data_IF_809751848955
#
_entry.id   IF_809751848955
#
_cell.length_a   1.000
_cell.length_b   1.000
_cell.length_c   1.000
_cell.angle_alpha   90.00
_cell.angle_beta   90.00
_cell.angle_gamma   90.00
#
_symmetry.space_group_name_H-M   'P 1'
#
loop_
_entity.id
_entity.type
_entity.pdbx_description
1 polymer ?
#
# COMPACT_ATOMS: atom_id res chain seq x y z
N UNK A 1 -23.04 -42.59 31.76
CA UNK A 1 -22.73 -41.42 32.64
C UNK A 1 -21.10 -41.56 33.01
N UNK A 2 -20.44 -42.78 33.62
CA UNK A 2 -19.22 -42.89 33.96
C UNK A 2 -17.71 -42.52 32.67
N UNK A 3 -18.38 -42.92 31.49
CA UNK A 3 -17.55 -42.96 30.13
C UNK A 3 -18.08 -40.94 30.01
N UNK A 4 -18.66 -40.33 30.10
CA UNK A 4 -18.50 -38.72 30.02
C UNK A 4 -17.31 -38.26 30.95
N UNK A 5 -17.25 -38.51 32.23
CA UNK A 5 -16.63 -38.15 33.33
C UNK A 5 -14.78 -38.66 32.18
N UNK A 6 -14.34 -40.15 32.11
CA UNK A 6 -12.85 -40.22 31.33
C UNK A 6 -12.87 -39.64 30.42
N UNK A 7 -13.83 -39.15 29.62
CA UNK A 7 -13.64 -38.52 28.73
C UNK A 7 -13.16 -37.05 28.90
N UNK A 8 -13.79 -36.65 29.73
CA UNK A 8 -13.69 -35.13 30.28
C UNK A 8 -11.88 -35.14 31.25
N UNK A 9 -11.57 -36.06 31.90
CA UNK A 9 -10.30 -36.29 32.72
C UNK A 9 -9.39 -36.89 31.55
N UNK A 10 -9.67 -37.24 30.71
CA UNK A 10 -8.34 -37.37 28.98
C UNK A 10 -7.95 -36.39 28.82
N UNK A 11 -9.12 -34.92 28.37
CA UNK A 11 -8.95 -33.89 27.42
C UNK A 11 -8.26 -32.99 28.88
N UNK A 12 -8.06 -33.03 30.32
CA UNK A 12 -7.93 -32.51 31.20
C UNK A 12 -6.18 -32.93 31.02
N UNK A 13 -6.12 -33.61 31.50
CA UNK A 13 -4.65 -34.20 31.01
C UNK A 13 -4.08 -34.60 29.69
N UNK A 14 -4.49 -33.84 28.73
CA UNK A 14 -3.84 -33.44 27.28
C UNK A 14 -3.41 -31.94 27.66
N UNK A 15 -3.69 -31.70 28.51
CA UNK A 15 -3.66 -29.53 28.84
C UNK A 15 -1.79 -29.57 28.77
N UNK A 16 -1.54 -29.75 27.59
CA UNK A 16 -0.28 -28.37 27.02
C UNK A 16 1.30 -29.24 27.97
N UNK A 17 2.54 -29.33 27.50
CA UNK A 17 3.48 -29.25 28.21
C UNK A 17 3.68 -27.70 28.63
N UNK A 18 3.35 -27.28 30.06
CA UNK A 18 4.31 -26.07 30.22
C UNK A 18 5.60 -26.09 30.50
N UNK A 19 5.94 -26.40 29.46
CA UNK A 19 7.42 -25.89 28.97
C UNK A 19 8.14 -24.64 29.95
N UNK A 20 9.35 -24.60 30.03
CA UNK A 20 9.44 -23.43 30.78
C UNK A 20 9.82 -22.18 29.62
N UNK A 21 8.94 -21.43 29.35
CA UNK A 21 8.66 -20.65 28.34
C UNK A 21 10.12 -19.32 28.29
N UNK A 22 11.06 -19.82 27.66
CA UNK A 22 12.34 -18.67 27.85
C UNK A 22 12.24 -17.69 27.14
N UNK A 23 12.88 -16.96 27.68
CA UNK A 23 12.51 -15.49 27.88
C UNK A 23 12.95 -15.54 25.80
N UNK A 24 13.82 -16.34 24.87
CA UNK A 24 13.84 -16.18 23.78
C UNK A 24 12.60 -16.90 23.16
N UNK A 25 11.64 -17.17 23.27
CA UNK A 25 10.34 -17.92 22.86
C UNK A 25 9.63 -16.28 22.68
N UNK A 26 9.53 -15.70 23.99
CA UNK A 26 8.78 -14.53 23.88
C UNK A 26 9.72 -13.52 22.91
N UNK A 27 10.37 -13.25 22.85
CA UNK A 27 11.03 -12.29 22.07
C UNK A 27 10.93 -12.93 20.21
N UNK A 28 10.82 -14.08 20.08
CA UNK A 28 10.79 -14.85 18.79
C UNK A 28 9.05 -14.64 18.25
N UNK A 29 8.25 -14.94 19.37
CA UNK A 29 6.92 -14.60 19.14
C UNK A 29 6.20 -13.23 18.78
N UNK A 30 6.91 -12.03 19.78
CA UNK A 30 6.88 -10.74 19.54
C UNK A 30 7.44 -9.97 18.31
N UNK A 31 8.37 -10.67 18.07
CA UNK A 31 9.31 -10.49 16.60
C UNK A 31 8.07 -10.44 15.60
N UNK A 32 8.03 -11.65 15.28
CA UNK A 32 6.77 -12.37 14.43
C UNK A 32 5.69 -11.54 14.30
N UNK A 33 4.83 -10.76 15.30
CA UNK A 33 3.64 -10.51 15.46
C UNK A 33 3.57 -8.72 15.30
N UNK A 34 5.03 -8.72 15.29
CA UNK A 34 5.30 -7.05 14.80
C UNK A 34 4.78 -5.92 14.24
N UNK A 35 3.32 -5.51 14.49
CA UNK A 35 2.83 -4.45 13.65
C UNK A 35 3.28 -3.52 12.74
N UNK A 36 4.20 -3.02 13.53
CA UNK A 36 5.29 -2.30 13.23
C UNK A 36 6.23 -2.06 12.36
N UNK A 37 7.22 -3.32 12.43
CA UNK A 37 7.63 -4.33 11.50
C UNK A 37 7.09 -4.59 10.15
N UNK A 38 5.96 -5.02 10.14
CA UNK A 38 4.57 -4.99 8.96
C UNK A 38 4.40 -3.90 8.14
N UNK A 39 3.81 -2.37 9.03
CA UNK A 39 4.04 -1.22 8.57
C UNK A 39 5.02 -0.52 7.48
N UNK A 40 6.26 -1.03 8.51
CA UNK A 40 7.11 -0.27 7.58
C UNK A 40 7.60 -1.14 6.35
N UNK A 41 7.39 -1.99 6.27
CA UNK A 41 7.35 -3.07 4.96
C UNK A 41 6.40 -2.41 4.06
N UNK A 42 5.44 -2.15 4.13
CA UNK A 42 4.24 -2.09 3.50
C UNK A 42 4.39 -0.57 3.24
N UNK A 43 4.88 0.89 3.97
CA UNK A 43 5.98 1.73 3.23
C UNK A 43 6.99 1.88 2.24
N UNK A 44 7.86 0.88 2.84
CA UNK A 44 8.44 0.50 1.86
C UNK A 44 7.84 0.53 0.16
N UNK A 45 7.06 -0.38 0.21
CA UNK A 45 6.19 -1.42 -0.92
C UNK A 45 5.79 -0.24 -1.63
N UNK A 46 4.97 0.77 -0.74
CA UNK A 46 4.05 1.89 -1.49
C UNK A 46 5.30 2.65 -2.21
N UNK A 47 6.25 3.31 -1.37
CA UNK A 47 7.62 3.99 -2.08
C UNK A 47 8.68 3.67 -2.72
N UNK A 48 8.60 1.74 -3.69
CA UNK A 48 8.89 1.46 -4.72
C UNK A 48 7.37 1.24 -5.79
N UNK A 49 6.23 1.47 -5.25
CA UNK A 49 5.34 1.80 -6.31
C UNK A 49 5.12 3.39 -6.84
N UNK A 50 5.46 4.38 -6.16
CA UNK A 50 5.34 5.62 -6.42
C UNK A 50 6.64 5.88 -7.11
N UNK A 51 7.56 5.45 -7.32
CA UNK A 51 9.17 5.28 -8.17
C UNK A 51 8.33 4.54 -9.25
N UNK A 52 8.04 3.39 -9.83
CA UNK A 52 7.52 3.18 -10.47
C UNK A 52 6.18 3.57 -11.96
N UNK A 53 5.27 4.18 -11.00
CA UNK A 53 4.40 5.08 -11.17
C UNK A 53 4.92 6.65 -12.01
N UNK A 54 5.76 6.67 -11.06
CA UNK A 54 6.19 8.27 -11.47
C UNK A 54 7.91 7.91 -12.87
N UNK A 55 7.85 6.52 -12.94
CA UNK A 55 8.60 6.17 -14.22
C UNK A 55 7.37 5.76 -15.29
N UNK A 56 6.72 5.50 -15.11
CA UNK A 56 5.72 5.19 -16.01
C UNK A 56 4.95 6.57 -16.48
N UNK A 57 4.43 7.58 -15.53
CA UNK A 57 4.40 9.39 -16.19
C UNK A 57 5.23 9.48 -17.02
N UNK A 58 7.04 9.52 -16.95
CA UNK A 58 7.28 9.81 -17.01
C UNK A 58 8.27 10.04 -18.62
N UNK A 59 7.73 8.41 -18.73
CA UNK A 59 8.78 7.79 -19.85
C UNK A 59 7.90 7.01 -20.52
N UNK A 60 6.55 6.77 -20.30
CA UNK A 60 5.67 5.86 -21.36
C UNK A 60 4.67 6.88 -21.60
N UNK A 61 4.49 6.60 -23.15
CA UNK A 61 3.58 7.78 -23.22
C UNK A 61 2.20 7.12 -22.94
N UNK A 62 1.10 8.00 -22.78
CA UNK A 62 0.22 7.93 -21.92
C UNK A 62 -1.09 8.64 -24.07
N UNK A 63 -1.78 7.32 -24.07
CA UNK A 63 -2.88 7.17 -24.61
C UNK A 63 -4.23 7.11 -24.23
N UNK A 64 -5.34 7.51 -24.89
CA UNK A 64 -6.37 7.86 -24.65
C UNK A 64 -7.35 7.87 -25.42
N UNK A 65 -8.64 7.67 -24.87
CA UNK A 65 -9.68 7.99 -26.46
C UNK A 65 -10.89 8.73 -25.68
N UNK A 66 -11.31 9.93 -26.43
CA UNK A 66 -12.30 10.75 -25.96
C UNK A 66 -13.29 10.56 -26.77
N UNK A 67 -14.82 10.57 -26.37
CA UNK A 67 -15.93 10.96 -26.98
C UNK A 67 -16.86 12.52 -26.64
N UNK A 68 -16.92 13.07 -27.63
CA UNK A 68 -18.02 14.07 -27.18
C UNK A 68 -18.95 14.36 -27.84
N UNK A 69 -20.26 14.89 -27.11
CA UNK A 69 -21.62 15.37 -27.71
C UNK A 69 -21.72 16.45 -27.26
N UNK A 70 -22.18 17.74 -28.12
CA UNK A 70 -22.18 18.75 -27.85
C UNK A 70 -23.56 19.13 -28.51
N UNK A 71 -24.65 19.57 -27.88
CA UNK A 71 -25.70 20.32 -28.15
C UNK A 71 -25.86 21.53 -28.14
N UNK A 72 -26.00 23.25 -28.78
CA UNK A 72 -26.12 23.84 -28.63
C UNK A 72 -27.30 25.07 -28.69
N UNK A 73 -28.15 25.12 -28.09
CA UNK A 73 -29.24 25.72 -28.37
C UNK A 73 -29.41 27.25 -29.16
N UNK A 74 -30.00 27.65 -29.94
CA UNK A 74 -29.90 29.29 -30.44
C UNK A 74 -30.43 29.82 -29.30
N UNK A 75 -30.28 31.27 -28.58
CA UNK A 75 -31.29 32.08 -27.67
C UNK A 75 -31.20 33.48 -28.16
N UNK A 76 -32.12 34.02 -28.59
CA UNK A 76 -32.51 35.53 -28.96
C UNK A 76 -31.83 35.79 -30.15
N UNK A 77 -31.44 34.73 -31.34
CA UNK A 77 -30.80 35.05 -32.49
C UNK A 77 -29.09 34.54 -32.54
N UNK A 78 -29.02 34.44 -30.84
CA UNK A 78 -27.07 34.13 -30.78
C UNK A 78 -26.88 32.81 -30.70
N UNK A 79 -26.47 31.79 -31.99
CA UNK A 79 -25.86 31.11 -31.31
C UNK A 79 -25.48 29.98 -32.47
N UNK A 80 -25.27 28.77 -32.30
CA UNK A 80 -24.87 28.17 -33.59
C UNK A 80 -26.15 27.37 -34.64
N UNK A 81 -26.01 28.27 -35.61
CA UNK A 81 -27.00 27.17 -37.14
C UNK A 81 -27.11 26.30 -36.42
N UNK A 82 -28.57 25.47 -36.75
CA UNK A 82 -28.66 24.35 -36.68
C UNK A 82 -28.81 23.62 -37.96
N UNK A 83 -28.84 24.21 -39.06
CA UNK A 83 -29.11 24.04 -40.40
C UNK A 83 -27.54 23.36 -41.01
N UNK A 84 -26.69 24.08 -40.50
CA UNK A 84 -24.85 23.72 -41.14
C UNK A 84 -24.25 22.87 -40.31
N UNK A 85 -25.20 22.57 -39.20
CA UNK A 85 -24.11 22.19 -37.56
C UNK A 85 -24.87 20.18 -37.57
N UNK A 86 -25.78 20.24 -38.40
CA UNK A 86 -26.97 19.44 -38.28
C UNK A 86 -27.06 18.63 -36.84
N UNK A 87 -28.00 20.00 -35.97
CA UNK A 87 -28.13 19.71 -34.80
C UNK A 87 -26.91 19.79 -33.67
N UNK A 88 -25.90 19.13 -33.71
CA UNK A 88 -25.48 18.64 -32.91
C UNK A 88 -23.65 18.48 -33.30
N UNK A 89 -22.67 18.68 -32.28
CA UNK A 89 -21.43 18.14 -32.61
C UNK A 89 -21.06 16.99 -32.24
N UNK A 90 -20.91 15.62 -32.76
CA UNK A 90 -20.30 14.33 -32.20
C UNK A 90 -18.79 14.05 -32.55
N UNK A 91 -18.23 14.01 -31.80
CA UNK A 91 -16.50 13.81 -32.02
C UNK A 91 -16.27 12.75 -31.09
N UNK A 92 -14.85 11.93 -31.96
CA UNK A 92 -14.36 10.92 -31.31
C UNK A 92 -12.44 11.16 -31.47
N UNK A 93 -11.59 11.30 -30.30
CA UNK A 93 -10.58 11.58 -30.47
C UNK A 93 -9.33 10.48 -30.05
N UNK A 94 -8.49 10.16 -30.58
CA UNK A 94 -7.35 9.60 -29.75
C UNK A 94 -6.27 9.93 -29.43
N UNK A 95 -5.88 10.63 -27.85
CA UNK A 95 -5.00 11.12 -27.86
C UNK A 95 -3.36 10.41 -27.44
N UNK A 96 -2.48 11.08 -27.39
CA UNK A 96 -1.02 10.37 -26.76
C UNK A 96 -0.83 11.95 -26.68
N UNK A 97 -0.21 11.68 -25.45
CA UNK A 97 0.55 12.65 -24.52
C UNK A 97 1.77 11.59 -23.87
N UNK A 98 3.27 12.53 -24.25
CA UNK A 98 3.99 11.97 -23.45
C UNK A 98 5.23 13.19 -23.22
N UNK A 99 5.89 13.31 -21.50
CA UNK A 99 6.57 14.81 -21.23
C UNK A 99 7.77 14.33 -21.30
N UNK A 100 8.54 15.74 -22.15
CA UNK A 100 9.91 15.73 -22.36
C UNK A 100 10.78 16.14 -21.56
N UNK A 101 11.59 15.66 -21.62
CA UNK A 101 12.84 15.93 -20.74
C UNK A 101 12.83 16.13 -18.63
N UNK A 102 12.19 14.70 -18.72
CA UNK A 102 11.80 14.33 -17.66
C UNK A 102 12.68 13.55 -16.62
N UNK A 103 14.02 13.41 -17.08
CA UNK A 103 15.05 12.69 -16.24
C UNK A 103 15.31 13.01 -15.19
N UNK A 104 15.52 14.19 -14.81
CA UNK A 104 15.79 14.78 -13.99
C UNK A 104 14.44 14.84 -12.58
N UNK A 105 13.47 14.88 -13.10
CA UNK A 105 12.44 14.90 -12.39
C UNK A 105 11.97 13.38 -11.86
N UNK A 106 12.61 12.44 -12.77
CA UNK A 106 12.74 10.67 -12.22
C UNK A 106 13.18 10.48 -11.16
N UNK A 107 14.79 10.82 -11.73
CA UNK A 107 15.71 10.90 -10.73
C UNK A 107 15.77 11.33 -9.40
N UNK A 108 15.03 12.45 -9.33
CA UNK A 108 14.83 13.11 -7.76
C UNK A 108 13.66 12.30 -6.79
N UNK A 109 12.77 11.56 -7.56
CA UNK A 109 11.54 11.05 -7.02
C UNK A 109 12.27 9.47 -7.03
N UNK A 110 13.15 8.96 -7.51
CA UNK A 110 13.82 7.73 -6.83
C UNK A 110 14.57 7.95 -5.94
N UNK A 111 15.85 9.22 -5.96
CA UNK A 111 16.76 9.35 -4.92
C UNK A 111 15.50 9.41 -3.37
N UNK A 112 14.67 10.28 -3.44
CA UNK A 112 13.82 10.57 -2.41
C UNK A 112 13.06 9.21 -1.78
N UNK A 113 12.40 8.40 -2.33
CA UNK A 113 12.31 6.56 -2.37
C UNK A 113 13.61 6.00 -1.75
N UNK A 114 14.37 5.79 -2.47
CA UNK A 114 15.46 5.19 -1.85
C UNK A 114 15.62 5.82 -0.39
N UNK A 115 16.25 7.07 0.15
CA UNK A 115 16.18 7.90 1.60
C UNK A 115 15.02 6.80 2.25
N UNK A 116 13.64 7.43 1.90
CA UNK A 116 12.85 6.24 2.68
C UNK A 116 12.62 5.21 2.71
N UNK A 117 13.32 4.41 2.17
CA UNK A 117 13.19 2.83 1.80
C UNK A 117 13.88 2.45 3.39
N UNK A 118 15.78 3.54 2.95
CA UNK A 118 16.24 3.60 4.11
C UNK A 118 15.77 3.91 5.67
N UNK A 119 14.91 4.96 5.56
CA UNK A 119 14.57 5.26 6.98
C UNK A 119 13.64 4.43 7.23
N UNK A 120 12.84 3.48 6.34
CA UNK A 120 11.84 2.23 7.27
C UNK A 120 12.28 1.51 7.37
N UNK A 121 13.24 0.36 7.09
CA UNK A 121 14.53 -0.43 7.30
C UNK A 121 14.95 0.07 8.46
N UNK A 122 15.85 1.29 9.14
CA UNK A 122 16.00 2.06 10.52
C UNK A 122 14.97 1.85 11.20
N UNK A 123 13.53 2.12 10.90
CA UNK A 123 12.86 2.10 11.63
C UNK A 123 11.90 0.73 12.05
N UNK A 124 12.06 -0.13 11.43
CA UNK A 124 12.26 -1.57 11.47
C UNK A 124 13.40 -2.47 13.14
N UNK A 125 14.37 -2.07 11.91
CA UNK A 125 15.78 -2.10 13.18
C UNK A 125 15.35 -1.69 14.63
N UNK A 126 15.20 -0.41 15.03
CA UNK A 126 14.89 0.31 15.96
C UNK A 126 13.59 -0.25 16.65
N UNK A 127 12.25 -0.19 15.88
CA UNK A 127 11.35 -1.24 16.47
C UNK A 127 11.48 -2.38 16.94
N UNK A 128 12.29 -3.20 16.33
CA UNK A 128 12.79 -4.53 16.94
C UNK A 128 14.00 -4.48 18.17
N UNK A 129 14.67 -3.21 18.38
CA UNK A 129 15.16 -3.29 19.58
C UNK A 129 14.71 -2.77 21.06
N UNK A 130 13.63 -1.81 20.22
CA UNK A 130 12.59 -1.43 21.90
C UNK A 130 11.56 -2.55 21.64
N UNK A 131 11.18 -3.17 21.04
CA UNK A 131 9.98 -4.77 21.44
C UNK A 131 11.09 -5.44 22.40
N UNK A 132 12.49 -6.04 21.90
CA UNK A 132 13.26 -7.05 22.53
C UNK A 132 13.30 -6.11 24.30
N UNK A 133 14.09 -4.85 24.40
CA UNK A 133 13.74 -4.21 25.31
C UNK A 133 12.59 -4.46 26.25
N UNK A 134 11.70 -4.02 25.72
CA UNK A 134 10.14 -4.23 26.79
C UNK A 134 9.82 -5.80 27.11
N UNK A 135 10.30 -6.27 26.25
CA UNK A 135 9.36 -8.06 26.18
C UNK A 135 10.50 -8.54 27.41
N UNK A 136 11.40 -7.84 27.75
CA UNK A 136 12.37 -8.73 28.51
C UNK A 136 12.53 -7.94 29.77
N UNK A 137 12.17 -6.21 29.80
CA UNK A 137 11.61 -5.77 30.82
C UNK A 137 10.76 -6.16 31.52
N UNK A 138 9.78 -6.69 30.87
CA UNK A 138 8.26 -7.45 31.33
C UNK A 138 8.91 -9.01 32.25
N UNK A 139 9.54 -9.26 31.56
CA UNK A 139 10.38 -10.92 31.67
C UNK A 139 10.37 -10.66 32.96
N UNK A 140 11.70 -9.75 33.55
CA UNK A 140 12.09 -9.28 34.88
C UNK A 140 11.36 -9.73 35.70
N UNK A 141 9.82 -8.68 35.59
CA UNK A 141 8.96 -7.91 36.42
C UNK A 141 7.90 -9.00 36.83
N UNK A 142 8.16 -10.28 36.12
CA UNK A 142 6.59 -11.08 36.23
C UNK A 142 7.62 -12.58 36.80
#
# INVERSE_FOLDING_TARGET
MIYRCLLLLTLFLAGGKAEAQTLQEYLDSARANNPVSQENQNLSAIAALEVDKAKAMYYLPEVSASGNFLYAPVVKGVGYEEAITNGALYSAQLNINMPLFTRRKVEAQMKNSAVNQEAYRNNIELSQHDLDRQVTEQYILT
#
